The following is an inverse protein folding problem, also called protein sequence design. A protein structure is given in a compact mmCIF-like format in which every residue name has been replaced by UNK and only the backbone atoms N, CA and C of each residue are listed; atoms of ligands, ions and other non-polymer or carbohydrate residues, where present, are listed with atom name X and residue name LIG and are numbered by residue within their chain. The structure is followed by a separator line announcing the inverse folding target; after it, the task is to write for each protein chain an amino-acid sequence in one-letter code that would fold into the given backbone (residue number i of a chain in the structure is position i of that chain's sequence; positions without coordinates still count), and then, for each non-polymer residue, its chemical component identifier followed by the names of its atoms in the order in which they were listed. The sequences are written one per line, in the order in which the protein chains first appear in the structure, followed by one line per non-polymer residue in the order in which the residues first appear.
data_IF_359450431663
#
_entry.id   IF_359450431663
#
_cell.length_a   1.000
_cell.length_b   1.000
_cell.length_c   1.000
_cell.angle_alpha   90.00
_cell.angle_beta   90.00
_cell.angle_gamma   90.00
#
_symmetry.space_group_name_H-M   'P 1'
#
loop_
_entity.id
_entity.type
_entity.pdbx_description
1 polymer ?
#
# COMPACT_ATOMS: atom_id res chain seq x y z
N UNK A 1 32.18 -30.25 -35.98
CA UNK A 1 30.86 -30.28 -36.29
C UNK A 1 29.92 -29.84 -35.46
N UNK A 2 29.69 -28.40 -35.53
CA UNK A 2 29.16 -27.25 -35.00
C UNK A 2 27.91 -26.88 -35.25
N UNK A 3 26.94 -27.68 -34.61
CA UNK A 3 25.30 -27.87 -34.16
C UNK A 3 24.95 -26.33 -33.98
N UNK A 4 24.45 -25.38 -35.50
CA UNK A 4 23.91 -23.75 -35.08
C UNK A 4 22.55 -23.96 -34.71
N UNK A 5 22.28 -23.74 -33.40
CA UNK A 5 21.14 -23.76 -33.04
C UNK A 5 20.42 -22.08 -33.16
N UNK A 6 19.25 -22.33 -33.87
CA UNK A 6 18.44 -21.38 -34.71
C UNK A 6 18.29 -20.40 -32.85
N UNK A 7 18.03 -18.77 -33.24
CA UNK A 7 17.50 -18.10 -32.16
C UNK A 7 15.78 -18.54 -31.82
N UNK A 8 15.71 -18.83 -31.06
CA UNK A 8 13.76 -18.70 -29.78
C UNK A 8 13.59 -17.29 -30.53
N UNK A 9 12.80 -16.93 -31.36
CA UNK A 9 11.72 -15.74 -31.67
C UNK A 9 11.01 -16.20 -30.40
N UNK A 10 10.87 -15.20 -29.29
CA UNK A 10 9.84 -15.04 -27.79
C UNK A 10 8.47 -14.46 -29.10
N UNK A 11 7.45 -15.28 -29.07
CA UNK A 11 6.35 -14.83 -29.62
C UNK A 11 5.97 -13.29 -29.07
N UNK A 12 5.52 -12.01 -29.74
CA UNK A 12 5.15 -11.31 -29.39
C UNK A 12 4.12 -11.15 -28.48
N UNK A 13 4.59 -10.56 -27.34
CA UNK A 13 3.57 -10.47 -26.30
C UNK A 13 2.18 -9.47 -27.10
N UNK A 14 1.28 -10.33 -27.60
CA UNK A 14 0.07 -9.87 -27.84
C UNK A 14 -0.78 -9.30 -26.42
N UNK A 15 -0.91 -7.76 -26.63
CA UNK A 15 -1.53 -6.84 -25.57
C UNK A 15 -2.66 -6.51 -25.33
N UNK A 16 -3.47 -7.16 -26.19
CA UNK A 16 -4.50 -6.03 -26.50
C UNK A 16 -5.86 -7.09 -25.91
N UNK A 17 -5.72 -7.98 -25.34
CA UNK A 17 -6.96 -8.70 -24.91
C UNK A 17 -6.58 -9.40 -23.95
N UNK A 18 -6.18 -8.79 -22.79
CA UNK A 18 -6.15 -8.99 -21.28
C UNK A 18 -7.15 -8.88 -20.71
N UNK A 19 -8.19 -9.03 -19.96
CA UNK A 19 -9.45 -8.13 -19.43
C UNK A 19 -8.41 -7.39 -18.38
N UNK A 20 -8.97 -6.01 -18.88
CA UNK A 20 -8.04 -5.23 -18.20
C UNK A 20 -8.23 -5.50 -16.28
N UNK A 21 -7.18 -6.08 -15.91
CA UNK A 21 -7.07 -6.68 -14.38
C UNK A 21 -7.33 -5.93 -13.38
N UNK A 22 -8.31 -5.35 -13.03
CA UNK A 22 -8.54 -3.80 -12.81
C UNK A 22 -7.60 -3.60 -11.94
N UNK A 23 -6.70 -3.43 -11.90
CA UNK A 23 -5.31 -2.53 -11.01
C UNK A 23 -5.65 -2.22 -9.64
N UNK A 24 -5.94 -2.67 -8.49
CA UNK A 24 -6.51 -2.23 -7.37
C UNK A 24 -5.31 -2.68 -6.10
N UNK A 25 -4.93 -1.53 -5.03
CA UNK A 25 -4.51 -1.79 -4.10
C UNK A 25 -5.05 -2.80 -2.82
N UNK A 26 -5.23 -3.83 -2.45
CA UNK A 26 -5.56 -4.55 -1.43
C UNK A 26 -4.53 -4.86 -0.87
N UNK A 27 -5.21 -5.14 0.91
CA UNK A 27 -4.73 -5.19 1.82
C UNK A 27 -4.59 -6.89 2.53
N UNK A 28 -3.75 -7.52 2.31
CA UNK A 28 -3.20 -9.12 3.23
C UNK A 28 -2.56 -9.16 4.53
N UNK A 29 -3.19 -10.41 5.18
CA UNK A 29 -1.84 -10.45 5.94
C UNK A 29 -0.25 -11.28 5.25
N UNK A 30 0.80 -10.19 6.08
CA UNK A 30 1.75 -10.87 5.82
C UNK A 30 2.22 -12.08 5.83
N UNK A 31 1.62 -12.77 6.83
CA UNK A 31 1.76 -14.51 7.23
C UNK A 31 1.48 -15.14 5.65
N UNK A 32 0.24 -14.71 5.20
CA UNK A 32 -0.42 -15.22 3.98
C UNK A 32 0.76 -15.33 3.25
N UNK A 33 1.53 -13.63 2.57
CA UNK A 33 2.12 -13.84 1.15
C UNK A 33 3.24 -14.72 1.47
N UNK A 34 4.13 -14.62 3.14
CA UNK A 34 4.75 -15.83 3.19
C UNK A 34 4.67 -17.06 2.84
N UNK A 35 3.33 -17.71 3.21
CA UNK A 35 3.33 -19.02 3.33
C UNK A 35 2.75 -19.59 1.57
N UNK A 36 2.57 -18.36 0.88
CA UNK A 36 2.34 -18.54 -0.51
C UNK A 36 3.54 -18.45 -1.17
N UNK A 37 4.68 -18.06 -0.39
CA UNK A 37 6.20 -18.05 -0.90
C UNK A 37 6.93 -19.56 -0.61
N UNK A 38 6.49 -20.07 0.25
CA UNK A 38 7.03 -20.89 0.88
C UNK A 38 6.41 -22.33 0.70
N UNK A 39 4.71 -22.37 0.17
CA UNK A 39 4.38 -23.26 0.36
C UNK A 39 3.98 -23.52 -1.22
N UNK A 40 3.53 -22.72 -1.75
CA UNK A 40 3.56 -22.36 -2.72
C UNK A 40 1.60 -22.37 -3.01
N UNK A 41 1.34 -22.22 -4.58
CA UNK A 41 -0.41 -22.26 -4.63
C UNK A 41 -1.27 -23.03 -4.12
N UNK A 42 -2.20 -22.66 -3.17
CA UNK A 42 -3.20 -23.76 -2.87
C UNK A 42 -3.66 -24.45 -4.26
N UNK A 43 -4.13 -25.65 -3.52
CA UNK A 43 -5.05 -26.21 -5.02
C UNK A 43 -6.30 -26.18 -5.03
N UNK A 44 -6.72 -26.98 -5.98
CA UNK A 44 -8.17 -26.26 -6.62
C UNK A 44 -8.12 -25.06 -7.13
N UNK A 45 -9.49 -24.37 -7.50
CA UNK A 45 -10.26 -23.56 -7.73
C UNK A 45 -9.99 -22.33 -7.26
N UNK A 46 -9.00 -21.14 -7.99
CA UNK A 46 -8.39 -20.03 -7.23
C UNK A 46 -9.27 -18.73 -8.13
N UNK A 47 -9.52 -17.89 -7.34
CA UNK A 47 -10.24 -16.32 -8.37
C UNK A 47 -8.97 -16.21 -9.36
N UNK A 48 -9.55 -15.27 -10.45
CA UNK A 48 -8.28 -14.31 -11.29
C UNK A 48 -8.31 -13.19 -10.85
N UNK A 49 -8.81 -12.62 -9.50
CA UNK A 49 -8.42 -11.72 -8.95
C UNK A 49 -7.96 -11.77 -7.40
N UNK A 50 -6.08 -11.54 -7.11
CA UNK A 50 -6.20 -11.24 -5.57
C UNK A 50 -6.66 -11.23 -4.51
N UNK A 51 -6.65 -11.99 -3.57
CA UNK A 51 -7.48 -11.43 -1.95
C UNK A 51 -9.28 -10.90 -2.71
N UNK A 52 -9.85 -11.79 -3.56
CA UNK A 52 -11.10 -11.69 -3.68
C UNK A 52 -11.57 -12.18 -2.14
N UNK A 53 -13.16 -11.89 -1.94
CA UNK A 53 -13.65 -12.94 -0.72
C UNK A 53 -13.46 -14.35 -1.16
N UNK A 54 -13.39 -15.03 0.06
CA UNK A 54 -13.12 -16.65 -0.42
C UNK A 54 -11.98 -16.83 -0.98
N UNK A 55 -10.84 -15.97 -1.10
CA UNK A 55 -9.80 -16.39 -1.76
C UNK A 55 -8.35 -16.96 -0.68
N UNK A 56 -8.39 -18.47 -1.69
CA UNK A 56 -7.94 -19.44 -0.57
C UNK A 56 -5.66 -19.37 -0.29
N UNK A 57 -5.86 -18.00 -1.48
CA UNK A 57 -4.04 -17.82 -1.38
C UNK A 57 -4.10 -16.57 -0.20
N UNK A 58 -5.15 -16.02 0.43
CA UNK A 58 -5.24 -14.81 1.51
C UNK A 58 -6.54 -15.51 2.58
N UNK A 59 -6.42 -16.73 3.53
CA UNK A 59 -7.61 -17.06 4.10
C UNK A 59 -7.74 -15.96 5.65
N UNK A 60 -6.75 -15.19 5.53
CA UNK A 60 -6.83 -14.68 7.10
C UNK A 60 -7.86 -13.26 7.39
N UNK A 61 -8.72 -13.21 8.23
CA UNK A 61 -9.40 -12.00 8.45
C UNK A 61 -8.30 -10.72 8.25
N UNK A 62 -8.63 -9.60 8.10
CA UNK A 62 -7.89 -8.21 7.76
C UNK A 62 -8.54 -6.91 8.17
N UNK A 63 -9.81 -6.87 7.78
CA UNK A 63 -11.00 -5.80 8.45
C UNK A 63 -10.36 -4.83 9.57
N UNK A 64 -10.17 -6.04 11.14
CA UNK A 64 -9.94 -5.29 12.25
C UNK A 64 -8.36 -4.66 12.10
N UNK A 65 -7.66 -5.37 11.65
CA UNK A 65 -6.23 -5.39 11.56
C UNK A 65 -5.87 -4.27 10.70
N UNK A 66 -6.35 -3.68 9.34
CA UNK A 66 -6.56 -2.64 8.49
C UNK A 66 -7.35 -1.55 9.46
N UNK A 67 -8.34 -1.62 10.32
CA UNK A 67 -8.75 -0.55 11.25
C UNK A 67 -7.81 -0.06 12.15
N UNK A 68 -6.77 -0.72 12.69
CA UNK A 68 -6.19 -0.42 14.16
C UNK A 68 -4.07 0.21 13.45
N UNK A 69 -3.95 -0.84 12.10
CA UNK A 69 -3.16 -0.09 11.57
C UNK A 69 -3.51 1.44 11.11
N UNK A 70 -4.80 1.67 10.36
CA UNK A 70 -5.09 3.08 10.09
C UNK A 70 -4.94 4.26 11.19
N UNK A 71 -5.55 3.46 12.72
CA UNK A 71 -5.31 3.88 13.88
C UNK A 71 -3.90 4.28 14.34
N UNK A 72 -2.87 3.54 14.09
CA UNK A 72 -1.51 3.87 14.74
C UNK A 72 -1.13 4.46 13.90
N UNK A 73 -1.08 4.48 12.16
CA UNK A 73 -0.61 5.22 11.14
C UNK A 73 -1.34 7.02 11.65
N UNK A 74 -2.52 7.25 12.03
CA UNK A 74 -2.86 8.18 12.77
C UNK A 74 -2.36 9.04 13.66
N UNK A 75 -2.58 8.66 14.86
CA UNK A 75 -2.23 8.66 15.91
C UNK A 75 -0.60 9.22 15.56
N UNK A 76 0.23 8.51 15.00
CA UNK A 76 1.80 9.23 14.96
C UNK A 76 1.67 10.18 14.15
N UNK A 77 1.21 10.29 13.07
CA UNK A 77 1.29 11.86 11.91
C UNK A 77 0.69 12.58 12.91
N UNK A 78 -0.52 12.38 13.79
CA UNK A 78 -0.91 13.75 14.32
C UNK A 78 -0.28 14.29 15.80
N UNK A 79 0.19 13.13 16.35
CA UNK A 79 1.30 13.18 17.72
C UNK A 79 2.01 13.86 17.53
N UNK A 80 2.86 13.75 16.32
CA UNK A 80 4.08 14.00 15.60
C UNK A 80 3.45 15.34 14.83
N UNK A 81 3.17 15.31 14.63
CA UNK A 81 2.47 17.22 13.97
C UNK A 81 2.12 18.04 14.74
N UNK A 82 1.59 17.67 16.23
CA UNK A 82 1.23 18.14 17.63
C UNK A 82 2.10 18.64 18.08
N UNK A 83 3.34 17.52 18.10
CA UNK A 83 4.75 17.96 18.75
C UNK A 83 5.47 18.63 18.34
N UNK A 84 5.67 18.77 16.87
CA UNK A 84 6.80 19.97 16.37
C UNK A 84 5.98 21.11 16.21
N UNK A 85 4.53 21.43 16.43
CA UNK A 85 3.67 22.69 15.95
C UNK A 85 4.58 23.45 17.88
N UNK A 86 4.31 22.70 18.80
CA UNK A 86 3.90 22.71 19.95
C UNK A 86 5.40 23.43 20.61
N UNK A 87 6.06 22.67 19.77
CA UNK A 87 7.65 23.03 20.31
C UNK A 87 8.34 23.83 19.77
N UNK A 88 7.92 24.36 18.71
CA UNK A 88 8.17 25.80 17.99
C UNK A 88 7.20 27.37 18.27
N UNK A 89 6.27 26.40 18.99
CA UNK A 89 5.17 27.61 19.24
C UNK A 89 5.56 28.98 19.96
N UNK A 90 6.51 28.69 20.87
CA UNK A 90 7.20 30.08 21.91
C UNK A 90 8.50 30.65 21.00
N UNK A 91 8.67 30.47 19.52
CA UNK A 91 9.60 30.64 19.46
C UNK A 91 9.10 31.30 17.46
N UNK A 92 8.11 31.05 17.09
CA UNK A 92 7.15 31.34 16.36
C UNK A 92 6.27 32.04 15.95
N UNK A 93 5.55 32.51 15.39
CA UNK A 93 4.43 33.20 15.60
C UNK A 93 2.98 31.80 14.79
N UNK A 94 1.90 32.27 15.63
CA UNK A 94 1.13 31.00 15.53
C UNK A 94 0.59 30.66 14.83
N UNK A 95 0.57 31.41 13.56
CA UNK A 95 0.52 30.73 12.07
C UNK A 95 1.59 30.14 11.39
N UNK A 96 2.27 30.34 11.62
CA UNK A 96 3.70 29.57 11.37
C UNK A 96 3.78 28.21 11.97
N UNK A 97 3.36 28.31 12.80
CA UNK A 97 4.02 26.94 14.36
C UNK A 97 3.05 26.09 14.10
N UNK A 98 1.56 26.82 13.75
CA UNK A 98 0.40 25.42 12.94
C UNK A 98 0.70 24.99 11.69
N UNK A 99 1.50 25.48 10.79
CA UNK A 99 1.99 25.43 9.52
C UNK A 99 3.02 24.87 9.58
N UNK A 100 4.21 24.42 10.64
CA UNK A 100 5.25 23.68 10.69
C UNK A 100 4.20 22.36 11.38
N UNK A 101 3.40 22.30 12.16
CA UNK A 101 3.40 21.28 12.65
C UNK A 101 1.90 20.40 11.29
N UNK A 102 1.50 21.24 10.65
CA UNK A 102 0.34 20.49 9.56
C UNK A 102 1.37 19.95 8.62
N UNK A 103 2.98 20.72 8.50
CA UNK A 103 3.53 20.11 7.34
C UNK A 103 4.27 18.82 7.77
N UNK A 104 4.60 18.65 8.67
CA UNK A 104 5.32 17.38 9.70
C UNK A 104 4.22 16.29 9.27
N UNK A 105 2.61 16.83 9.79
CA UNK A 105 1.94 16.14 9.85
C UNK A 105 2.10 15.03 8.04
N UNK A 106 1.74 16.16 7.53
CA UNK A 106 2.06 15.92 5.63
C UNK A 106 2.95 15.04 5.59
N UNK A 107 4.17 15.58 5.76
CA UNK A 107 5.66 14.84 5.22
C UNK A 107 5.86 13.94 5.61
N UNK A 108 5.05 13.28 7.14
CA UNK A 108 5.03 12.08 7.48
C UNK A 108 4.41 11.14 6.80
N UNK A 109 3.28 11.67 7.08
CA UNK A 109 1.75 10.73 5.64
C UNK A 109 2.60 10.19 4.62
N UNK A 110 3.22 10.81 3.72
CA UNK A 110 3.58 11.32 2.68
C UNK A 110 4.75 9.75 2.83
N UNK A 111 5.98 10.21 3.45
CA UNK A 111 7.30 9.24 3.72
C UNK A 111 6.58 7.86 4.15
N UNK A 112 5.88 7.50 4.89
CA UNK A 112 4.84 6.24 5.72
C UNK A 112 4.32 5.83 4.81
N UNK A 113 3.30 6.26 3.54
CA UNK A 113 2.19 5.37 2.78
C UNK A 113 3.23 5.87 1.36
N UNK A 114 3.85 6.47 0.80
CA UNK A 114 4.52 6.04 -0.17
C UNK A 114 6.10 5.74 0.12
N UNK A 115 7.00 5.94 0.62
CA UNK A 115 8.04 5.79 1.16
C UNK A 115 8.62 4.04 1.55
N UNK A 116 7.92 4.23 2.81
CA UNK A 116 7.73 2.73 3.75
C UNK A 116 7.25 2.30 3.10
N UNK A 117 6.10 2.49 2.67
CA UNK A 117 5.23 1.30 2.30
C UNK A 117 5.91 0.55 0.43
N UNK A 118 6.02 1.79 -0.58
CA UNK A 118 6.97 1.15 -1.17
C UNK A 118 7.74 0.07 -1.16
N UNK A 119 8.97 0.10 0.03
CA UNK A 119 10.25 -0.96 0.60
C UNK A 119 9.76 -1.84 1.46
N UNK A 120 8.77 -1.79 2.29
CA UNK A 120 8.39 -2.71 2.74
C UNK A 120 6.92 -3.39 2.60
N UNK A 121 6.21 -2.78 1.40
CA UNK A 121 4.29 -3.17 1.21
C UNK A 121 3.46 -2.40 2.15
N UNK A 122 4.28 -1.99 3.61
CA UNK A 122 3.09 -1.58 4.63
C UNK A 122 3.71 -0.09 4.98
N UNK A 123 2.81 0.82 5.84
CA UNK A 123 3.06 1.51 6.92
C UNK A 123 3.51 0.90 8.01
N UNK A 124 4.02 2.08 8.98
CA UNK A 124 4.20 1.23 10.41
C UNK A 124 3.20 0.52 11.23
N UNK A 125 1.78 1.49 10.91
CA UNK A 125 1.02 0.40 11.82
C UNK A 125 0.55 -0.65 10.66
N UNK A 126 0.63 -0.90 9.51
CA UNK A 126 0.73 -2.24 8.71
C UNK A 126 1.99 -3.08 9.34
N UNK A 127 2.73 -2.40 9.48
CA UNK A 127 3.96 -2.87 9.76
C UNK A 127 3.58 -3.98 10.93
N UNK A 128 3.14 -3.13 12.23
CA UNK A 128 2.91 -3.47 13.67
C UNK A 128 1.66 -4.38 13.61
N UNK A 129 0.58 -4.63 12.89
CA UNK A 129 -0.48 -5.12 12.62
C UNK A 129 -0.78 -6.28 11.94
N UNK A 130 0.99 -6.68 11.31
CA UNK A 130 1.25 -7.88 10.32
C UNK A 130 0.52 -8.11 9.37
N UNK A 131 -0.05 -6.61 8.63
CA UNK A 131 -0.29 -6.45 7.13
C UNK A 131 0.09 -5.78 6.27
N UNK A 132 -0.09 -6.51 4.48
CA UNK A 132 1.08 -5.61 3.74
C UNK A 132 -0.16 -5.20 2.51
N UNK A 133 0.37 -4.61 1.77
CA UNK A 133 -0.48 -3.99 0.40
C UNK A 133 0.34 -5.32 -0.33
N UNK A 134 -0.82 -5.75 -1.59
CA UNK A 134 -0.57 -6.39 -2.95
C UNK A 134 -1.06 -5.91 -4.02
N UNK A 135 -1.26 -5.93 -5.19
CA UNK A 135 -1.77 -5.53 -6.45
C UNK A 135 -2.81 -6.79 -6.66
N UNK A 136 -3.70 -6.84 -6.81
CA UNK A 136 -5.16 -7.67 -7.20
C UNK A 136 -4.38 -8.41 -8.55
N UNK A 137 -3.75 -7.81 -9.25
CA UNK A 137 -3.58 -8.66 -10.70
C UNK A 137 -2.06 -9.61 -10.57
N UNK A 138 -1.49 -9.24 -10.14
CA UNK A 138 -0.24 -10.16 -9.32
C UNK A 138 -0.14 -11.01 -8.79
N UNK A 139 -1.12 -10.17 -7.41
CA UNK A 139 -0.39 -10.32 -6.09
C UNK A 139 1.13 -10.19 -5.33
N UNK A 140 1.54 -8.99 -6.43
CA UNK A 140 3.04 -8.70 -6.40
C UNK A 140 2.91 -7.25 -5.47
N UNK A 141 3.94 -6.72 -4.68
CA UNK A 141 4.20 -5.58 -3.95
C UNK A 141 3.69 -4.24 -5.03
N UNK A 142 3.23 -3.52 -4.23
CA UNK A 142 2.75 -1.98 -4.74
C UNK A 142 3.92 -1.14 -5.53
N UNK A 143 3.09 -0.67 -6.65
CA UNK A 143 4.17 0.00 -7.46
C UNK A 143 4.03 2.06 -6.91
N UNK A 144 5.50 2.48 -6.81
CA UNK A 144 4.96 3.96 -6.98
C UNK A 144 3.86 4.92 -7.13
N UNK A 145 3.76 4.57 -8.59
CA UNK A 145 2.96 5.50 -8.89
C UNK A 145 1.28 4.77 -8.57
N UNK A 146 1.02 3.84 -7.81
CA UNK A 146 -0.08 2.90 -7.47
C UNK A 146 -0.66 3.78 -5.74
N UNK A 147 1.20 3.44 -5.15
CA UNK A 147 0.95 4.55 -4.05
C UNK A 147 0.50 6.08 -3.65
N UNK A 148 1.28 6.80 -5.08
CA UNK A 148 0.90 8.04 -4.92
C UNK A 148 -0.39 8.46 -5.16
N UNK A 149 -1.02 7.37 -6.45
CA UNK A 149 -2.62 7.89 -7.00
C UNK A 149 -3.72 7.45 -5.49
N UNK A 150 -3.58 6.71 -4.93
CA UNK A 150 -4.22 6.25 -3.43
C UNK A 150 -3.63 6.88 -2.45
N UNK A 151 -2.43 7.60 -2.23
CA UNK A 151 -2.27 8.68 -1.31
C UNK A 151 -3.51 10.29 -1.96
N UNK A 152 -3.21 10.64 -2.90
CA UNK A 152 -4.41 11.67 -3.53
C UNK A 152 -5.31 11.47 -3.81
N UNK A 153 -6.04 10.50 -3.80
CA UNK A 153 -7.21 9.68 -3.68
C UNK A 153 -7.54 10.10 -2.35
N UNK A 154 -6.73 9.46 -1.33
CA UNK A 154 -6.95 9.72 0.14
C UNK A 154 -7.66 11.22 0.33
N UNK A 155 -6.29 12.13 0.19
CA UNK A 155 -6.38 13.13 0.43
C UNK A 155 -8.01 13.69 -0.20
N UNK A 156 -8.12 13.73 -1.47
CA UNK A 156 -9.15 14.11 -2.66
C UNK A 156 -10.52 13.53 -1.68
N UNK A 157 -10.55 12.46 -1.10
CA UNK A 157 -12.19 11.86 -0.23
C UNK A 157 -12.21 13.11 1.08
N UNK A 158 -10.65 13.07 1.95
CA UNK A 158 -10.70 13.84 3.09
C UNK A 158 -11.33 15.27 2.87
N UNK A 159 -11.01 15.58 1.98
CA UNK A 159 -11.16 17.27 1.23
C UNK A 159 -12.77 17.35 0.88
N UNK A 160 -12.79 16.49 0.18
CA UNK A 160 -14.33 16.69 -0.05
C UNK A 160 -15.22 16.22 0.75
N UNK A 161 -14.90 15.14 1.94
CA UNK A 161 -16.20 15.03 3.34
C UNK A 161 -16.09 16.51 4.50
N UNK A 162 -15.14 17.17 4.03
CA UNK A 162 -14.98 18.48 4.94
C UNK A 162 -15.56 19.50 3.93
N UNK A 163 -15.50 19.71 2.92
CA UNK A 163 -16.44 20.63 2.32
C UNK A 163 -17.74 20.88 2.19
N UNK A 164 -18.00 19.42 1.37
CA UNK A 164 -19.67 19.24 1.15
C UNK A 164 -20.31 19.00 2.17
#
# INVERSE_FOLDING_TARGET
MRIMTAPSRRPARNRTNEPDGNFALTIVRRADVRRLATSGVPAGWLPPVHATEGDRRYPSPRRLRQGFAFTIDLVLHLGLGIAAGVALAGRLGPGVALGVGAGTFLALSILDRIVLQRLCSATVGKLVTGVCLIRTDTGGPPTTKSLVSAWFMGVFVIVANLLG
#
